data_IF_709492873651
#
_entry.id   IF_709492873651
#
_cell.length_a   1.000
_cell.length_b   1.000
_cell.length_c   1.000
_cell.angle_alpha   90.00
_cell.angle_beta   90.00
_cell.angle_gamma   90.00
#
_symmetry.space_group_name_H-M   'P 1'
#
loop_
_entity.id
_entity.type
_entity.pdbx_description
1 polymer ?
#
# COMPACT_ATOMS: atom_id res chain seq x y z
N UNK A 1 -12.45 1.16 14.06
CA UNK A 1 -12.94 2.53 14.68
C UNK A 1 -14.10 3.32 14.94
N UNK A 2 -15.02 3.36 16.49
CA UNK A 2 -16.32 4.07 16.01
C UNK A 2 -15.69 5.42 16.28
N UNK A 3 -16.42 6.20 15.42
CA UNK A 3 -16.55 7.75 15.39
C UNK A 3 -17.55 8.06 16.11
N UNK A 4 -17.17 9.11 16.98
CA UNK A 4 -18.65 9.94 17.56
C UNK A 4 -18.77 11.14 16.19
N UNK A 5 -19.95 11.04 15.65
CA UNK A 5 -20.04 11.95 14.84
C UNK A 5 -20.51 13.77 15.48
N UNK A 6 -20.98 13.59 17.17
CA UNK A 6 -21.54 14.24 17.33
C UNK A 6 -20.51 15.71 17.89
N UNK A 7 -19.43 15.55 17.18
CA UNK A 7 -17.66 16.33 17.60
C UNK A 7 -17.77 17.60 16.72
N UNK A 8 -17.97 18.78 16.73
CA UNK A 8 -18.32 19.52 15.76
C UNK A 8 -17.06 19.72 14.80
N UNK A 9 -15.98 19.61 15.14
CA UNK A 9 -15.03 19.19 14.60
C UNK A 9 -14.56 17.81 13.60
N UNK A 10 -15.32 16.93 13.53
CA UNK A 10 -15.35 15.60 12.92
C UNK A 10 -16.32 16.00 11.83
N UNK A 11 -17.35 16.94 11.40
CA UNK A 11 -18.85 17.13 10.68
C UNK A 11 -17.44 17.10 9.17
N UNK A 12 -16.35 17.88 9.17
CA UNK A 12 -15.71 18.63 8.10
C UNK A 12 -14.92 17.73 7.60
N UNK A 13 -14.51 16.30 8.44
CA UNK A 13 -13.55 15.45 7.82
C UNK A 13 -14.11 14.10 6.66
N UNK A 14 -13.45 14.43 5.61
CA UNK A 14 -13.71 13.59 4.89
C UNK A 14 -13.74 11.83 5.41
N UNK A 15 -14.98 11.36 5.69
CA UNK A 15 -15.21 9.90 6.09
C UNK A 15 -15.16 8.85 5.06
N UNK A 16 -14.18 7.84 5.87
CA UNK A 16 -13.97 6.60 5.40
C UNK A 16 -15.83 5.94 5.18
N UNK A 17 -16.03 4.98 4.07
CA UNK A 17 -17.35 4.57 3.83
C UNK A 17 -17.61 3.45 4.82
N UNK A 18 -17.90 3.30 5.72
CA UNK A 18 -18.33 2.20 7.03
C UNK A 18 -19.45 1.70 6.51
N UNK A 19 -19.11 0.32 6.69
CA UNK A 19 -20.27 -0.61 6.09
C UNK A 19 -21.51 -0.38 6.92
N UNK A 20 -21.53 0.15 8.69
CA UNK A 20 -22.50 -0.06 9.25
C UNK A 20 -22.55 1.02 10.31
N UNK A 21 -23.89 1.40 10.17
CA UNK A 21 -24.50 3.08 10.79
C UNK A 21 -25.19 2.41 11.93
N UNK A 22 -24.42 2.67 12.94
CA UNK A 22 -25.12 3.04 14.45
C UNK A 22 -25.99 4.28 15.18
N UNK A 23 -27.18 4.50 15.41
CA UNK A 23 -27.52 5.49 15.77
C UNK A 23 -28.09 5.11 17.02
N UNK A 24 -27.33 6.22 18.11
CA UNK A 24 -27.80 6.18 19.78
C UNK A 24 -28.97 6.52 19.41
N UNK A 25 -30.02 6.36 20.22
CA UNK A 25 -31.53 6.75 20.59
C UNK A 25 -32.09 6.22 22.25
N UNK A 26 -33.32 7.23 22.65
CA UNK A 26 -33.66 6.76 23.37
C UNK A 26 -33.49 7.82 24.48
N UNK A 27 -34.53 7.89 25.35
CA UNK A 27 -34.53 8.62 26.38
C UNK A 27 -33.38 8.67 27.57
N UNK A 28 -33.20 7.73 27.95
CA UNK A 28 -32.21 7.20 28.79
C UNK A 28 -30.63 7.45 28.14
N UNK A 29 -30.53 7.18 27.05
CA UNK A 29 -29.29 7.40 26.08
C UNK A 29 -29.46 8.67 26.05
N UNK A 30 -29.76 9.44 25.38
CA UNK A 30 -29.87 10.64 25.56
C UNK A 30 -29.20 11.93 26.54
N UNK A 31 -29.65 11.60 27.98
CA UNK A 31 -29.44 11.80 28.91
C UNK A 31 -27.99 11.37 29.18
N UNK A 32 -27.51 10.09 28.98
CA UNK A 32 -26.37 9.65 29.44
C UNK A 32 -25.24 9.79 28.47
N UNK A 33 -25.85 10.28 27.42
CA UNK A 33 -24.80 11.50 26.04
C UNK A 33 -24.39 13.01 26.61
N UNK A 34 -25.91 13.55 27.49
CA UNK A 34 -25.70 14.73 27.48
C UNK A 34 -24.96 15.12 29.24
N UNK A 35 -25.13 14.47 30.13
CA UNK A 35 -24.33 13.97 31.34
C UNK A 35 -22.87 13.63 30.69
N UNK A 36 -22.12 13.80 29.39
CA UNK A 36 -20.58 13.55 29.92
C UNK A 36 -20.32 11.84 29.31
N UNK A 37 -21.12 10.84 29.57
CA UNK A 37 -21.62 9.58 29.26
C UNK A 37 -21.13 8.53 28.18
N UNK A 38 -21.69 9.71 26.77
CA UNK A 38 -21.36 8.86 25.70
C UNK A 38 -20.78 7.89 25.16
N UNK A 39 -19.62 8.01 25.74
CA UNK A 39 -18.35 7.16 25.25
C UNK A 39 -18.63 5.30 25.90
N UNK A 40 -19.50 5.26 27.18
CA UNK A 40 -19.79 3.93 27.95
C UNK A 40 -20.84 3.48 26.85
N UNK A 41 -21.60 4.52 26.08
CA UNK A 41 -22.58 3.95 25.63
C UNK A 41 -22.31 3.57 24.01
N UNK A 42 -20.80 4.11 23.00
CA UNK A 42 -20.32 4.01 22.37
C UNK A 42 -19.45 1.97 22.58
N UNK A 43 -19.09 1.99 23.47
CA UNK A 43 -18.64 0.91 24.19
C UNK A 43 -19.32 -0.25 23.86
N UNK A 44 -20.50 0.29 24.80
CA UNK A 44 -21.95 -0.91 24.57
C UNK A 44 -22.21 -1.04 23.51
N UNK A 45 -22.43 -0.10 22.47
CA UNK A 45 -22.86 -0.73 20.75
C UNK A 45 -21.90 -1.22 20.43
N UNK A 46 -20.82 -1.19 20.42
CA UNK A 46 -19.59 -1.77 20.24
C UNK A 46 -20.09 -3.42 20.47
N UNK A 47 -19.87 -3.91 21.80
CA UNK A 47 -20.36 -5.17 22.68
C UNK A 47 -20.80 -5.71 22.21
N UNK A 48 -22.50 -5.27 22.15
CA UNK A 48 -23.85 -5.92 21.61
C UNK A 48 -24.00 -6.37 20.40
N UNK A 49 -23.56 -5.42 19.40
CA UNK A 49 -22.89 -6.28 17.87
C UNK A 49 -21.89 -7.09 17.37
N UNK A 50 -21.17 -7.29 18.19
CA UNK A 50 -20.20 -8.51 18.43
C UNK A 50 -18.63 -7.87 17.48
N UNK A 51 -17.75 -7.39 18.19
CA UNK A 51 -16.49 -6.56 17.67
C UNK A 51 -15.73 -7.20 16.68
N UNK A 52 -16.39 -8.52 16.43
CA UNK A 52 -16.05 -9.66 15.37
C UNK A 52 -15.64 -9.22 13.96
N UNK A 53 -17.15 -8.10 13.79
CA UNK A 53 -16.50 -7.66 11.94
C UNK A 53 -15.60 -6.47 12.27
N UNK A 54 -15.21 -6.54 11.29
CA UNK A 54 -14.01 -5.39 11.13
C UNK A 54 -14.54 -4.12 10.74
N UNK A 55 -15.92 -3.91 10.79
CA UNK A 55 -17.02 -2.84 11.10
C UNK A 55 -16.45 -1.62 11.98
N UNK A 56 -16.20 -0.34 10.97
CA UNK A 56 -16.50 0.45 11.86
C UNK A 56 -17.61 1.04 12.49
N UNK A 57 -18.72 1.07 13.10
CA UNK A 57 -19.87 1.67 13.27
C UNK A 57 -19.48 3.15 13.88
N UNK A 58 -20.47 4.31 13.29
CA UNK A 58 -20.91 5.12 13.33
C UNK A 58 -22.15 5.81 14.61
N UNK A 59 -21.65 6.77 15.22
CA UNK A 59 -23.06 7.09 16.20
C UNK A 59 -23.59 8.58 15.94
N UNK A 60 -24.55 8.18 16.06
CA UNK A 60 -25.60 9.69 16.00
C UNK A 60 -26.35 9.70 16.93
N UNK A 61 -25.75 11.17 18.14
CA UNK A 61 -26.95 11.77 18.98
C UNK A 61 -27.66 12.19 18.36
N UNK A 62 -28.86 12.45 19.76
CA UNK A 62 -29.91 13.05 19.09
C UNK A 62 -29.83 14.74 18.11
N UNK A 63 -28.65 15.67 18.30
CA UNK A 63 -28.93 16.67 17.55
C UNK A 63 -28.13 16.22 16.21
N UNK A 64 -27.85 14.89 16.21
CA UNK A 64 -27.08 14.88 14.92
C UNK A 64 -28.07 14.60 13.77
N UNK A 65 -29.66 13.74 14.45
CA UNK A 65 -30.45 13.38 13.87
C UNK A 65 -31.42 14.24 12.56
N UNK A 66 -31.08 15.69 12.85
CA UNK A 66 -31.42 16.36 12.15
C UNK A 66 -30.32 17.20 10.70
N UNK A 67 -29.23 16.64 11.52
CA UNK A 67 -28.00 17.08 10.55
C UNK A 67 -27.43 16.07 9.81
N UNK A 68 -27.97 14.46 9.55
CA UNK A 68 -27.87 13.76 9.01
C UNK A 68 -27.56 13.93 7.53
N UNK A 69 -28.18 14.97 6.98
CA UNK A 69 -27.90 15.37 5.52
C UNK A 69 -26.74 15.98 5.31
N UNK A 70 -26.07 16.81 5.84
CA UNK A 70 -24.17 17.42 6.02
C UNK A 70 -23.74 16.19 6.10
N UNK A 71 -24.26 15.11 6.97
CA UNK A 71 -22.90 14.22 7.09
C UNK A 71 -22.34 13.65 5.90
N UNK A 72 -20.65 13.37 5.05
CA UNK A 72 -20.55 12.75 4.03
C UNK A 72 -20.63 11.20 4.50
N UNK A 73 -21.80 10.67 4.81
CA UNK A 73 -22.10 8.94 4.56
C UNK A 73 -21.75 8.43 3.31
N UNK A 74 -20.94 8.25 2.58
CA UNK A 74 -20.99 7.11 1.04
C UNK A 74 -22.20 6.53 1.56
N UNK A 75 -23.18 6.83 0.50
CA UNK A 75 -24.28 6.57 0.02
C UNK A 75 -24.40 5.44 -0.33
N UNK A 76 -23.00 4.20 -0.95
CA UNK A 76 -22.86 2.86 -1.79
C UNK A 76 -22.72 2.07 -0.71
N UNK A 77 -21.94 2.27 0.13
CA UNK A 77 -21.81 0.98 1.73
C UNK A 77 -22.95 0.59 2.38
N UNK A 78 -23.81 1.29 2.80
CA UNK A 78 -24.49 1.45 4.07
C UNK A 78 -25.32 0.50 3.49
N UNK A 79 -25.91 -1.18 3.71
CA UNK A 79 -26.88 -1.93 3.35
C UNK A 79 -27.61 -1.78 4.75
N UNK A 80 -27.22 -1.60 6.08
CA UNK A 80 -27.41 -1.73 7.35
C UNK A 80 -27.69 -0.40 8.24
N UNK A 81 -28.79 -0.68 9.00
CA UNK A 81 -28.74 0.54 9.94
C UNK A 81 -29.11 0.21 11.56
N UNK A 82 -28.58 -0.05 12.40
CA UNK A 82 -28.95 -0.64 13.81
C UNK A 82 -29.25 1.00 14.57
N UNK A 83 -30.22 0.22 15.17
CA UNK A 83 -30.31 2.02 16.10
C UNK A 83 -30.48 1.33 17.38
N UNK A 84 -29.44 1.58 18.12
CA UNK A 84 -29.40 1.19 19.90
C UNK A 84 -30.23 1.82 20.71
N UNK A 85 -31.50 1.48 21.57
CA UNK A 85 -32.35 2.11 21.85
C UNK A 85 -31.68 1.56 23.41
N UNK A 86 -32.48 2.97 24.56
CA UNK A 86 -31.72 2.66 25.91
C UNK A 86 -32.16 4.00 26.01
N UNK A 87 -33.80 3.17 27.23
CA UNK A 87 -34.94 3.61 27.32
C UNK A 87 -35.85 3.99 26.36
N UNK A 88 -37.52 4.54 27.03
CA UNK A 88 -38.19 5.15 25.98
C UNK A 88 -37.91 6.03 24.97
N UNK A 89 -38.61 4.83 23.55
CA UNK A 89 -38.16 6.05 22.16
C UNK A 89 -39.46 5.79 21.90
N UNK A 90 -40.06 7.20 21.20
CA UNK A 90 -41.27 7.14 21.00
C UNK A 90 -41.26 7.04 19.02
N UNK A 91 -42.41 6.33 18.64
CA UNK A 91 -42.85 5.82 17.77
C UNK A 91 -42.40 7.20 16.89
N UNK A 92 -42.61 8.27 16.29
CA UNK A 92 -42.55 9.56 15.85
C UNK A 92 -41.09 9.62 15.79
N UNK A 93 -40.25 9.19 16.76
CA UNK A 93 -38.99 9.35 16.56
C UNK A 93 -38.07 7.91 15.79
N UNK A 94 -38.96 6.95 16.26
CA UNK A 94 -38.10 6.30 15.17
C UNK A 94 -38.04 6.42 14.08
N UNK A 95 -39.97 6.79 13.49
CA UNK A 95 -40.32 6.82 12.01
C UNK A 95 -39.38 8.44 11.58
N UNK A 96 -39.02 9.51 12.26
CA UNK A 96 -38.24 10.71 11.54
C UNK A 96 -36.80 9.96 11.79
N UNK A 97 -36.17 8.99 12.10
CA UNK A 97 -34.67 8.52 12.21
C UNK A 97 -34.99 8.13 10.74
N UNK A 98 -35.73 6.85 10.89
CA UNK A 98 -35.88 6.01 9.80
C UNK A 98 -36.01 7.06 8.26
N UNK A 99 -36.81 7.70 8.21
CA UNK A 99 -36.64 8.51 7.39
C UNK A 99 -35.92 9.67 6.86
N UNK A 100 -34.93 9.63 7.93
CA UNK A 100 -34.34 10.90 7.54
C UNK A 100 -32.73 9.61 7.05
N UNK A 101 -32.80 8.76 7.55
CA UNK A 101 -31.79 7.34 7.09
C UNK A 101 -32.10 7.34 5.61
N UNK A 102 -33.01 6.99 5.30
CA UNK A 102 -33.62 6.43 3.92
C UNK A 102 -33.14 8.02 2.82
N UNK A 103 -33.58 9.00 3.51
CA UNK A 103 -32.98 9.88 2.59
C UNK A 103 -31.70 10.18 2.55
N UNK A 104 -31.30 9.84 3.33
CA UNK A 104 -29.37 10.16 3.28
C UNK A 104 -28.65 8.93 3.41
N UNK A 105 -29.11 7.94 3.46
CA UNK A 105 -28.09 6.86 3.40
C UNK A 105 -28.13 5.94 2.40
N UNK A 106 -28.09 4.86 1.76
CA UNK A 106 -28.08 3.38 0.97
C UNK A 106 -29.05 2.49 2.00
N UNK A 107 -29.22 2.93 2.85
CA UNK A 107 -30.04 1.62 3.57
C UNK A 107 -31.54 1.02 3.37
N UNK A 108 -30.75 -0.18 3.56
CA UNK A 108 -32.01 -0.73 2.66
C UNK A 108 -32.93 -1.46 4.18
N UNK A 109 -31.94 -2.12 5.09
CA UNK A 109 -32.53 -2.14 6.41
C UNK A 109 -32.41 -1.57 7.33
N UNK A 110 -33.28 -1.23 8.32
CA UNK A 110 -32.97 -0.77 9.69
C UNK A 110 -33.58 -1.40 11.28
N UNK A 111 -32.34 -1.94 11.84
CA UNK A 111 -32.43 -2.97 12.73
C UNK A 111 -32.92 -2.07 14.09
N UNK A 112 -33.55 -2.60 14.93
CA UNK A 112 -33.80 -2.03 16.38
C UNK A 112 -32.96 -2.77 17.02
N UNK A 113 -31.93 -2.41 17.94
CA UNK A 113 -31.68 -2.92 19.03
C UNK A 113 -32.10 -2.84 20.45
N UNK A 114 -32.37 -3.04 21.48
CA UNK A 114 -32.61 -3.32 22.37
C UNK A 114 -31.34 -3.58 23.71
N UNK A 115 -30.72 -2.42 23.50
CA UNK A 115 -29.36 -2.08 24.07
C UNK A 115 -29.84 -2.80 25.77
N UNK A 116 -30.77 -2.61 26.60
CA UNK A 116 -30.65 -3.23 28.12
C UNK A 116 -31.47 -4.72 28.13
N UNK A 117 -32.00 -4.84 27.08
CA UNK A 117 -32.27 -6.46 26.79
C UNK A 117 -31.57 -7.83 26.53
N UNK A 118 -30.24 -7.17 26.21
CA UNK A 118 -28.86 -8.23 26.17
C UNK A 118 -28.23 -7.96 26.77
N UNK A 119 -28.28 -7.39 28.10
CA UNK A 119 -27.45 -7.22 29.45
C UNK A 119 -28.05 -7.85 30.83
N UNK A 120 -27.75 -9.16 31.15
CA UNK A 120 -28.50 -9.36 32.20
C UNK A 120 -28.15 -8.85 33.70
N UNK A 121 -27.20 -7.56 33.47
CA UNK A 121 -26.98 -7.13 34.56
C UNK A 121 -26.68 -6.04 35.04
N UNK A 122 -26.99 -4.73 35.70
CA UNK A 122 -26.55 -3.28 35.69
C UNK A 122 -25.80 -3.08 34.84
N UNK A 123 -26.43 -2.15 34.27
CA UNK A 123 -25.20 -1.28 32.60
C UNK A 123 -23.91 -0.65 33.27
N UNK A 124 -23.82 0.06 34.35
CA UNK A 124 -23.15 0.33 34.64
C UNK A 124 -21.77 -0.72 35.50
N UNK A 125 -22.36 -1.99 35.76
CA UNK A 125 -21.53 -2.92 36.57
C UNK A 125 -20.99 -3.96 35.28
N UNK A 126 -22.05 -4.32 34.02
CA UNK A 126 -21.31 -4.61 33.18
C UNK A 126 -20.22 -3.64 32.33
N UNK A 127 -20.49 -2.29 31.98
CA UNK A 127 -19.28 -1.57 31.65
C UNK A 127 -18.38 -1.28 32.41
N UNK A 128 -18.13 -1.89 33.59
CA UNK A 128 -16.92 -2.23 34.61
C UNK A 128 -16.72 -3.20 34.20
N UNK A 129 -17.14 -4.24 34.31
CA UNK A 129 -16.59 -5.72 33.98
C UNK A 129 -15.58 -5.83 32.62
N UNK A 130 -16.12 -5.08 31.31
CA UNK A 130 -15.71 -4.75 30.40
C UNK A 130 -14.77 -3.58 29.76
N UNK A 131 -13.96 -3.31 31.10
CA UNK A 131 -12.88 -2.46 31.43
C UNK A 131 -11.98 -2.74 31.92
N UNK A 132 -12.04 -4.08 32.61
CA UNK A 132 -11.44 -5.37 33.10
C UNK A 132 -10.89 -6.06 31.91
N UNK A 133 -11.32 -6.29 31.13
CA UNK A 133 -10.80 -7.36 29.81
C UNK A 133 -9.82 -6.28 29.06
N UNK A 134 -8.71 -6.92 28.75
CA UNK A 134 -7.54 -6.48 28.41
C UNK A 134 -8.23 -5.94 26.52
N UNK A 135 -8.87 -6.58 25.80
CA UNK A 135 -9.83 -6.02 24.91
C UNK A 135 -10.19 -4.88 25.04
N UNK A 136 -11.33 -4.86 26.19
CA UNK A 136 -12.47 -3.54 25.80
C UNK A 136 -11.58 -2.73 26.93
N UNK A 137 -10.07 -2.56 27.57
CA UNK A 137 -9.56 -1.50 28.10
C UNK A 137 -8.61 -1.24 27.01
N UNK A 138 -8.08 -1.69 26.09
CA UNK A 138 -7.32 -1.60 24.86
C UNK A 138 -8.62 -0.28 23.63
N UNK A 139 -9.68 -0.52 23.80
CA UNK A 139 -10.89 -0.09 23.26
C UNK A 139 -11.32 1.08 23.25
N UNK A 140 -11.52 1.02 25.04
CA UNK A 140 -12.11 2.20 25.62
C UNK A 140 -10.76 3.23 26.09
N UNK A 141 -9.79 3.10 26.19
CA UNK A 141 -7.98 4.24 25.73
C UNK A 141 -8.28 4.86 24.26
N UNK A 142 -8.55 4.04 23.26
CA UNK A 142 -8.72 4.53 21.80
C UNK A 142 -10.31 4.85 22.12
N UNK A 143 -11.37 5.39 22.46
CA UNK A 143 -12.03 5.87 22.59
C UNK A 143 -12.42 7.26 23.64
N UNK A 144 -11.71 7.53 24.50
CA UNK A 144 -11.13 8.37 25.37
C UNK A 144 -10.86 9.70 25.14
N UNK A 145 -11.55 10.27 24.93
CA UNK A 145 -11.15 12.18 24.68
C UNK A 145 -9.67 12.38 25.19
N UNK A 146 -9.31 12.76 23.69
CA UNK A 146 -7.83 13.19 24.16
C UNK A 146 -7.33 13.93 25.32
N UNK A 147 -6.92 13.34 26.33
CA UNK A 147 -6.13 14.01 27.30
C UNK A 147 -6.01 15.45 27.04
N UNK A 148 -5.89 16.45 27.27
CA UNK A 148 -5.32 17.61 26.27
C UNK A 148 -3.73 17.69 27.25
N UNK A 149 -2.54 17.35 25.95
CA UNK A 149 -1.76 18.10 25.90
C UNK A 149 -1.15 19.05 27.08
N UNK A 150 -0.05 18.80 27.27
CA UNK A 150 0.54 19.81 28.31
C UNK A 150 2.01 20.34 27.65
N UNK A 151 2.37 21.66 27.45
CA UNK A 151 3.83 22.04 27.24
C UNK A 151 5.04 20.68 27.97
N UNK A 152 4.31 20.93 29.32
CA UNK A 152 5.66 20.12 30.27
C UNK A 152 5.49 18.68 30.21
N UNK A 153 4.32 17.72 29.81
CA UNK A 153 4.34 16.44 29.32
C UNK A 153 5.48 15.48 28.89
N UNK A 154 5.57 14.46 29.65
CA UNK A 154 7.11 14.06 28.80
C UNK A 154 6.93 13.43 27.47
N UNK A 155 8.57 12.90 26.61
CA UNK A 155 7.98 12.79 25.55
C UNK A 155 7.66 11.80 25.06
N UNK A 156 7.24 11.02 25.67
CA UNK A 156 6.19 9.33 25.01
C UNK A 156 5.15 10.23 24.88
N UNK A 157 4.07 11.04 25.51
CA UNK A 157 2.66 11.45 26.27
C UNK A 157 2.94 12.44 24.75
N UNK A 158 3.82 13.38 24.47
CA UNK A 158 3.86 14.10 23.08
C UNK A 158 4.02 13.22 21.90
N UNK A 159 4.58 12.10 21.64
CA UNK A 159 4.72 10.97 20.69
C UNK A 159 3.70 10.47 20.51
N UNK A 160 3.16 10.18 21.09
CA UNK A 160 1.58 9.64 20.99
C UNK A 160 0.67 10.21 20.38
N UNK A 161 0.73 11.37 21.30
CA UNK A 161 -0.33 12.71 20.79
C UNK A 161 -0.15 12.73 19.12
N UNK A 162 1.17 13.03 19.15
CA UNK A 162 1.45 13.21 17.56
C UNK A 162 0.96 12.44 16.83
N UNK A 163 1.34 11.08 17.48
CA UNK A 163 0.94 10.30 16.40
C UNK A 163 -0.30 10.36 16.21
N UNK A 164 -1.28 10.30 17.15
CA UNK A 164 -2.88 10.51 17.00
C UNK A 164 -3.35 11.78 16.25
N UNK A 165 -2.55 13.12 16.16
CA UNK A 165 -2.80 14.20 15.69
C UNK A 165 -2.24 13.51 13.63
N UNK A 166 -1.44 13.13 13.39
CA UNK A 166 -0.71 12.55 11.97
C UNK A 166 -1.79 11.63 11.64
N UNK A 167 -2.86 10.82 12.37
CA UNK A 167 -3.76 9.60 11.59
C UNK A 167 -2.79 9.02 10.74
N UNK A 168 -2.02 8.71 10.78
CA UNK A 168 -1.23 7.59 9.89
C UNK A 168 -1.36 6.66 10.94
N UNK A 169 -1.23 5.19 9.44
CA UNK A 169 -1.13 4.02 9.87
C UNK A 169 0.14 3.94 9.98
N UNK A 170 1.17 3.74 10.93
CA UNK A 170 2.55 3.48 11.32
C UNK A 170 3.03 2.68 11.47
N UNK A 171 4.39 1.70 10.90
CA UNK A 171 4.67 0.80 11.44
C UNK A 171 6.81 1.22 11.41
N UNK A 172 7.60 0.72 12.19
CA UNK A 172 8.82 0.10 12.30
C UNK A 172 9.30 -0.82 11.04
N UNK A 173 9.94 -1.02 10.20
CA UNK A 173 10.49 -1.70 9.72
C UNK A 173 11.51 -2.30 10.26
N UNK A 174 12.23 -3.67 11.20
CA UNK A 174 13.28 -3.91 11.74
C UNK A 174 14.45 -3.88 10.85
N UNK A 175 13.94 -4.16 9.85
CA UNK A 175 15.30 -4.59 8.79
C UNK A 175 16.40 -2.95 8.29
N UNK A 176 15.60 -1.76 8.15
CA UNK A 176 15.94 -0.89 8.14
C UNK A 176 16.29 0.39 9.23
N UNK A 177 15.16 0.24 10.03
CA UNK A 177 15.34 0.78 11.48
C UNK A 177 14.39 1.95 11.13
N UNK A 178 13.60 2.15 9.64
CA UNK A 178 13.02 3.92 9.57
C UNK A 178 11.28 3.29 9.47
N UNK A 179 10.68 4.21 10.06
CA UNK A 179 9.23 4.08 9.92
C UNK A 179 8.62 4.49 8.28
N UNK A 180 7.30 3.36 8.13
CA UNK A 180 6.63 3.32 7.03
C UNK A 180 5.19 3.84 7.20
N UNK A 181 4.55 3.97 6.28
CA UNK A 181 3.12 4.66 6.75
C UNK A 181 2.42 3.80 5.35
N UNK A 182 1.21 2.85 6.00
CA UNK A 182 0.05 2.72 5.17
C UNK A 182 -0.34 3.63 4.27
N UNK A 183 -0.44 3.76 2.95
CA UNK A 183 -1.08 4.98 1.93
C UNK A 183 -2.86 4.43 1.56
N UNK A 184 -2.79 2.96 1.80
CA UNK A 184 -4.15 2.27 1.33
C UNK A 184 -4.29 1.15 0.30
N UNK A 185 -2.74 1.23 -0.38
CA UNK A 185 -2.57 0.41 -0.87
C UNK A 185 -1.34 0.06 -0.29
N UNK A 186 -0.12 0.22 -0.18
CA UNK A 186 1.29 -0.52 0.29
C UNK A 186 1.65 0.28 1.10
N UNK A 187 2.66 -0.21 1.84
CA UNK A 187 3.94 0.49 2.94
C UNK A 187 4.71 1.51 1.95
N UNK A 188 4.67 2.74 2.48
CA UNK A 188 5.54 4.13 2.25
C UNK A 188 6.64 4.05 3.06
N UNK A 189 7.88 4.53 2.67
CA UNK A 189 8.82 4.76 3.64
C UNK A 189 8.07 6.47 3.64
N UNK A 190 8.69 6.63 5.04
CA UNK A 190 7.87 7.95 5.65
C UNK A 190 9.29 8.97 5.38
N UNK A 191 8.95 10.10 4.70
CA UNK A 191 10.11 11.25 3.79
C UNK A 191 10.10 11.71 5.82
N UNK A 192 11.58 12.00 5.86
CA UNK A 192 12.51 12.44 7.36
C UNK A 192 11.75 14.30 7.53
N UNK A 193 11.87 14.94 6.07
CA UNK A 193 11.56 16.23 6.27
C UNK A 193 10.16 16.39 6.25
N UNK A 194 9.54 15.17 5.55
CA UNK A 194 7.66 15.66 5.43
C UNK A 194 7.48 15.65 7.10
N UNK A 195 7.70 14.39 8.22
CA UNK A 195 7.78 14.23 8.86
C UNK A 195 8.07 15.36 10.18
N UNK A 196 9.40 15.89 10.13
CA UNK A 196 9.78 17.23 10.87
C UNK A 196 8.97 18.13 10.65
N UNK A 197 8.23 18.60 9.86
CA UNK A 197 7.54 19.57 9.07
C UNK A 197 5.99 18.86 9.91
N UNK A 198 5.59 18.20 10.19
CA UNK A 198 4.27 17.55 10.17
C UNK A 198 4.65 17.61 11.60
N UNK A 199 5.89 17.77 12.39
CA UNK A 199 5.61 17.87 13.67
C UNK A 199 5.97 18.97 14.42
N UNK A 200 6.73 20.10 13.36
CA UNK A 200 6.35 21.18 13.66
C UNK A 200 5.67 22.21 13.81
N UNK A 201 4.28 21.61 12.95
CA UNK A 201 2.87 22.13 12.40
C UNK A 201 2.12 21.74 13.83
N UNK A 202 2.29 20.28 14.18
CA UNK A 202 1.47 19.69 15.47
C UNK A 202 1.79 21.15 16.55
N UNK A 203 3.12 21.18 16.72
CA UNK A 203 3.79 22.25 17.96
C UNK A 203 3.04 23.33 17.81
N UNK A 204 3.11 24.11 16.64
CA UNK A 204 2.72 25.30 16.53
C UNK A 204 1.34 25.52 16.41
N UNK A 205 0.15 24.02 16.35
CA UNK A 205 -1.06 24.09 16.83
C UNK A 205 -1.30 24.06 18.18
N UNK A 206 -0.43 23.69 18.80
CA UNK A 206 -0.84 23.44 20.33
C UNK A 206 -0.11 24.28 21.00
N UNK A 207 0.46 26.07 20.18
CA UNK A 207 1.10 26.96 21.15
C UNK A 207 2.09 26.31 21.90
N UNK A 208 3.27 25.41 21.38
CA UNK A 208 3.85 24.68 22.52
C UNK A 208 5.41 25.10 21.88
N UNK A 209 6.06 25.84 22.69
CA UNK A 209 7.76 25.89 22.48
C UNK A 209 8.16 24.28 22.03
N UNK A 210 9.43 24.39 21.22
CA UNK A 210 9.85 23.28 20.81
C UNK A 210 11.36 23.83 20.48
N UNK A 211 12.51 22.40 20.69
CA UNK A 211 14.11 22.89 19.25
C UNK A 211 14.09 21.66 18.55
N UNK A 212 14.92 21.63 17.68
CA UNK A 212 15.15 20.71 16.76
C UNK A 212 15.04 19.52 17.69
N UNK A 213 15.86 19.34 18.68
CA UNK A 213 16.51 18.31 19.40
C UNK A 213 15.14 17.72 20.36
N UNK A 214 14.20 18.65 20.37
CA UNK A 214 12.90 17.97 21.40
C UNK A 214 12.30 17.31 20.49
N UNK A 215 12.25 17.98 18.87
CA UNK A 215 11.26 16.76 17.78
C UNK A 215 12.09 15.63 17.48
N UNK A 216 13.54 15.84 17.04
CA UNK A 216 14.33 14.53 16.89
C UNK A 216 14.03 13.18 18.03
N UNK A 217 14.08 13.65 19.20
CA UNK A 217 13.42 12.86 20.44
C UNK A 217 12.15 12.48 20.63
N UNK A 218 11.25 13.08 20.12
CA UNK A 218 9.75 12.45 19.97
C UNK A 218 9.88 11.75 18.85
N UNK A 219 10.15 12.06 17.38
CA UNK A 219 10.09 11.14 16.21
C UNK A 219 10.78 9.68 16.78
N UNK A 220 11.97 9.42 17.71
CA UNK A 220 12.73 8.51 17.74
C UNK A 220 12.05 7.87 18.71
N UNK A 221 11.31 8.58 19.31
CA UNK A 221 10.44 7.69 20.66
C UNK A 221 9.02 7.11 19.84
N UNK A 222 8.36 7.76 18.64
CA UNK A 222 7.46 7.44 18.09
C UNK A 222 8.23 5.98 17.54
N UNK A 223 9.22 6.31 16.39
CA UNK A 223 10.35 4.74 16.13
C UNK A 223 10.37 3.84 17.32
N UNK A 224 10.47 3.94 18.25
CA UNK A 224 10.20 2.99 19.59
C UNK A 224 8.93 2.58 19.87
N UNK A 225 7.69 3.09 19.66
CA UNK A 225 6.24 3.16 20.01
C UNK A 225 5.57 2.30 18.69
N UNK A 226 6.21 2.54 17.83
CA UNK A 226 5.34 2.32 16.76
C UNK A 226 5.51 -0.01 16.50
N UNK A 227 4.32 -0.05 15.95
CA UNK A 227 4.38 -1.79 15.85
C UNK A 227 5.27 -2.20 14.70
N UNK A 228 6.10 -3.18 15.13
CA UNK A 228 6.92 -3.79 13.99
C UNK A 228 6.22 -4.09 12.61
N UNK A 229 6.61 -3.99 11.76
CA UNK A 229 6.45 -4.87 9.91
C UNK A 229 6.29 -6.10 10.55
N UNK A 230 5.60 -6.97 9.84
CA UNK A 230 5.63 -8.15 9.74
C UNK A 230 6.47 -8.62 8.15
N UNK A 231 5.80 -9.96 8.10
CA UNK A 231 6.74 -10.52 6.84
C UNK A 231 5.66 -9.98 5.70
N UNK A 232 6.45 -9.90 4.57
CA UNK A 232 5.76 -9.22 3.43
C UNK A 232 5.32 -10.56 2.40
N UNK A 233 4.20 -10.91 2.06
CA UNK A 233 3.14 -11.93 1.43
C UNK A 233 3.85 -11.41 0.07
N UNK A 234 5.03 -12.89 -0.16
CA UNK A 234 5.54 -12.88 -1.71
C UNK A 234 4.47 -13.20 -2.73
N UNK A 235 3.86 -13.91 -2.07
CA UNK A 235 2.78 -14.47 -3.31
C UNK A 235 1.86 -13.46 -3.75
N UNK A 236 1.63 -12.02 -3.49
CA UNK A 236 0.96 -10.95 -3.51
C UNK A 236 1.83 -10.03 -4.13
N UNK A 237 0.90 -9.17 -5.53
CA UNK A 237 1.06 -8.19 -6.08
C UNK A 237 0.15 -7.29 -5.66
N UNK A 238 0.50 -5.88 -5.17
CA UNK A 238 -0.40 -4.92 -5.34
C UNK A 238 -0.44 -4.18 -6.31
N UNK A 239 -2.05 -3.74 -7.05
CA UNK A 239 -2.11 -2.79 -8.30
C UNK A 239 -2.77 -1.96 -7.53
N UNK A 240 -3.35 -1.03 -8.25
CA UNK A 240 -3.84 0.58 -7.90
C UNK A 240 -5.65 0.23 -7.02
N UNK A 241 -5.99 -1.08 -8.06
CA UNK A 241 -7.63 -1.49 -7.75
C UNK A 241 -7.25 -2.65 -6.97
N UNK A 242 -6.34 -2.83 -6.40
CA UNK A 242 -6.44 -4.52 -5.28
C UNK A 242 -4.98 -5.17 -5.43
N UNK A 243 -5.16 -6.34 -4.51
CA UNK A 243 -4.25 -7.41 -4.46
C UNK A 243 -4.54 -8.21 -5.44
N UNK A 244 -3.56 -8.93 -6.46
CA UNK A 244 -3.53 -10.07 -7.33
C UNK A 244 -2.91 -10.85 -6.60
N UNK A 245 -3.27 -12.39 -5.81
CA UNK A 245 -2.49 -13.81 -5.59
C UNK A 245 -1.68 -14.52 -6.90
N UNK A 246 -0.56 -13.89 -7.14
CA UNK A 246 0.44 -14.56 -8.42
C UNK A 246 0.20 -16.07 -8.12
N UNK A 247 -0.34 -16.77 -7.67
CA UNK A 247 -0.64 -18.06 -7.76
C UNK A 247 -1.85 -18.55 -7.48
N UNK A 248 -2.90 -18.34 -7.01
CA UNK A 248 -3.79 -18.76 -7.49
C UNK A 248 -4.97 -17.56 -8.31
N UNK A 249 -4.07 -16.48 -8.68
CA UNK A 249 -4.98 -15.64 -9.74
C UNK A 249 -5.96 -15.31 -8.66
N UNK A 250 -6.18 -15.21 -7.96
CA UNK A 250 -7.30 -14.67 -6.91
C UNK A 250 -7.37 -13.34 -6.80
N UNK A 251 -8.33 -12.25 -7.27
CA UNK A 251 -7.68 -10.70 -6.72
C UNK A 251 -8.78 -10.62 -5.61
N UNK A 252 -7.84 -9.44 -4.79
CA UNK A 252 -8.53 -9.29 -3.04
C UNK A 252 -8.41 -7.91 -3.28
N UNK A 253 -9.34 -7.38 -1.96
CA UNK A 253 -8.73 -5.56 -1.81
C UNK A 253 -7.65 -5.89 -0.87
N UNK A 254 -7.00 -4.62 -0.69
CA UNK A 254 -5.99 -4.08 -0.22
C UNK A 254 -5.88 -4.31 1.24
N UNK A 255 -4.41 -5.23 1.62
CA UNK A 255 -4.67 -5.19 2.93
C UNK A 255 -3.25 -4.61 3.81
N UNK A 256 -3.55 -3.86 4.94
CA UNK A 256 -2.12 -3.27 5.16
C UNK A 256 -0.97 -4.84 5.91
N UNK A 257 -1.93 -5.67 6.15
CA UNK A 257 -1.15 -7.09 6.99
C UNK A 257 -0.67 -7.70 5.71
N UNK A 258 -0.61 -7.63 4.59
CA UNK A 258 -0.16 -7.98 3.77
C UNK A 258 1.46 -7.84 3.70
N UNK A 259 1.62 -6.47 4.34
CA UNK A 259 2.91 -5.87 4.15
C UNK A 259 4.13 -5.46 2.76
N UNK A 260 2.90 -5.01 1.61
CA UNK A 260 3.57 -4.84 0.60
C UNK A 260 3.97 -3.50 0.32
N UNK A 261 5.28 -3.16 0.13
CA UNK A 261 5.68 -2.02 -0.10
C UNK A 261 5.88 -1.57 -1.64
N UNK A 262 5.52 -1.81 -2.52
CA UNK A 262 5.56 -1.74 -3.47
C UNK A 262 4.09 -1.90 -4.09
N UNK A 263 3.83 -1.08 -5.37
CA UNK A 263 2.72 -1.71 -6.05
C UNK A 263 2.73 -1.32 -7.41
N UNK A 264 2.21 -2.16 -8.81
CA UNK A 264 2.20 -1.42 -9.90
C UNK A 264 0.73 -0.34 -9.71
N UNK A 265 1.38 1.03 -10.87
CA UNK A 265 0.49 2.14 -10.46
C UNK A 265 -0.64 1.95 -11.86
N UNK A 266 -1.11 0.55 -12.06
CA UNK A 266 -2.06 0.33 -12.69
C UNK A 266 -3.37 -0.14 -12.11
N UNK A 267 -4.75 -0.35 -12.99
CA UNK A 267 -5.11 -1.25 -12.50
C UNK A 267 -5.16 -2.84 -13.02
N UNK A 268 -5.66 -3.75 -12.57
CA UNK A 268 -5.63 -4.88 -12.64
C UNK A 268 -7.34 -5.55 -13.55
N UNK A 269 -6.97 -5.76 -14.75
CA UNK A 269 -8.53 -5.89 -15.17
C UNK A 269 -8.74 -7.17 -15.43
N UNK A 270 -10.19 -7.85 -15.14
CA UNK A 270 -10.94 -8.86 -14.93
C UNK A 270 -11.14 -9.47 -16.33
N UNK A 271 -11.04 -8.89 -17.56
CA UNK A 271 -11.01 -9.25 -18.72
C UNK A 271 -10.10 -8.84 -19.85
N UNK A 272 -9.60 -10.17 -20.86
CA UNK A 272 -8.72 -9.66 -22.38
C UNK A 272 -8.97 -8.21 -22.86
N UNK A 273 -7.99 -7.68 -23.14
CA UNK A 273 -8.03 -6.39 -24.02
C UNK A 273 -7.05 -6.51 -24.98
N UNK A 274 -7.79 -6.25 -26.24
CA UNK A 274 -6.65 -5.79 -27.58
C UNK A 274 -5.41 -5.32 -26.73
N UNK A 275 -4.30 -5.91 -27.75
CA UNK A 275 -3.25 -5.15 -27.85
C UNK A 275 -2.51 -4.98 -28.91
N UNK A 276 -3.02 -4.11 -29.74
CA UNK A 276 -2.47 -4.51 -31.13
C UNK A 276 -1.24 -3.54 -31.83
N UNK A 277 -0.71 -2.79 -30.50
CA UNK A 277 0.51 -1.92 -30.61
C UNK A 277 1.69 -2.71 -30.11
N UNK A 278 1.38 -2.86 -28.77
CA UNK A 278 2.01 -4.33 -28.24
C UNK A 278 2.47 -5.25 -29.13
N UNK A 279 1.30 -5.92 -29.71
CA UNK A 279 1.62 -6.70 -30.64
C UNK A 279 2.64 -6.89 -31.37
N UNK A 280 2.25 -5.62 -32.60
CA UNK A 280 3.11 -5.50 -33.34
C UNK A 280 4.72 -4.90 -33.35
N UNK A 281 4.89 -4.20 -32.25
CA UNK A 281 6.18 -4.81 -31.43
C UNK A 281 6.81 -5.54 -31.24
N UNK A 282 6.51 -6.62 -30.35
CA UNK A 282 6.52 -7.95 -29.98
C UNK A 282 7.00 -8.96 -31.14
N UNK A 283 6.19 -8.90 -32.48
CA UNK A 283 6.53 -9.48 -33.76
C UNK A 283 7.34 -8.76 -34.11
N UNK A 284 7.48 -7.61 -34.47
CA UNK A 284 9.09 -6.96 -34.80
C UNK A 284 10.17 -7.54 -34.29
N UNK A 285 9.96 -7.57 -32.92
CA UNK A 285 11.37 -7.70 -32.16
C UNK A 285 11.75 -9.19 -32.19
N UNK A 286 10.57 -9.98 -31.84
CA UNK A 286 10.61 -11.29 -32.15
C UNK A 286 11.46 -11.89 -33.60
N UNK A 287 11.48 -11.15 -34.16
CA UNK A 287 11.44 -11.57 -36.28
C UNK A 287 10.04 -12.57 -36.34
N UNK A 288 9.16 -12.91 -35.70
CA UNK A 288 8.12 -13.79 -36.30
C UNK A 288 8.64 -15.23 -35.54
N UNK A 289 9.61 -15.29 -34.75
CA UNK A 289 9.79 -16.69 -33.76
C UNK A 289 9.00 -16.83 -32.65
N UNK A 290 8.30 -17.35 -32.24
CA UNK A 290 7.46 -18.17 -31.12
C UNK A 290 8.37 -18.43 -30.37
N UNK A 291 9.54 -19.19 -30.17
CA UNK A 291 10.40 -19.04 -28.99
C UNK A 291 10.25 -17.87 -28.72
N UNK A 292 11.41 -16.95 -29.07
CA UNK A 292 11.59 -15.72 -28.77
C UNK A 292 10.80 -14.36 -28.75
N UNK A 293 9.52 -14.72 -28.99
CA UNK A 293 8.60 -14.14 -28.77
C UNK A 293 8.23 -14.75 -27.34
N UNK A 294 7.94 -15.89 -27.00
CA UNK A 294 7.62 -16.72 -25.55
C UNK A 294 8.40 -16.18 -24.41
N UNK A 295 9.89 -16.03 -24.75
CA UNK A 295 11.06 -15.53 -23.70
C UNK A 295 10.75 -14.38 -23.60
N UNK A 296 10.54 -13.34 -24.73
CA UNK A 296 10.31 -11.88 -24.55
C UNK A 296 8.97 -11.85 -23.39
N UNK A 297 8.10 -12.23 -23.58
CA UNK A 297 6.70 -12.55 -22.46
C UNK A 297 7.57 -12.64 -21.48
N UNK A 298 7.99 -13.85 -21.49
CA UNK A 298 8.49 -14.15 -19.94
C UNK A 298 9.74 -13.40 -19.08
N UNK A 299 9.80 -12.61 -19.75
CA UNK A 299 10.81 -11.88 -19.32
C UNK A 299 10.16 -10.65 -18.57
N UNK A 300 9.03 -10.04 -19.47
CA UNK A 300 8.29 -8.91 -18.91
C UNK A 300 7.46 -9.32 -17.62
N UNK A 301 7.10 -11.06 -17.67
CA UNK A 301 6.06 -11.16 -17.24
C UNK A 301 7.22 -11.23 -15.49
N UNK A 302 8.40 -11.68 -15.70
CA UNK A 302 9.06 -11.89 -14.55
C UNK A 302 9.71 -10.17 -13.82
N UNK A 303 9.41 -9.14 -14.69
CA UNK A 303 9.73 -7.77 -14.06
C UNK A 303 8.16 -7.40 -13.94
N UNK A 304 7.10 -8.08 -14.07
CA UNK A 304 5.67 -7.33 -13.90
C UNK A 304 5.46 -8.14 -12.43
N UNK A 305 5.56 -9.35 -12.04
CA UNK A 305 5.68 -10.27 -11.01
C UNK A 305 6.77 -10.29 -10.16
N UNK A 306 7.55 -9.49 -10.52
CA UNK A 306 9.18 -9.27 -9.50
C UNK A 306 9.74 -11.05 -9.65
N UNK A 307 10.14 -11.58 -10.23
CA UNK A 307 10.90 -12.85 -10.41
C UNK A 307 12.38 -12.60 -10.22
N UNK A 308 12.80 -11.72 -9.04
CA UNK A 308 14.31 -11.82 -8.48
C UNK A 308 14.61 -13.35 -8.07
N UNK A 309 13.70 -14.01 -7.05
CA UNK A 309 13.71 -15.30 -6.93
C UNK A 309 13.84 -16.53 -8.09
N UNK A 310 14.17 -16.09 -9.19
CA UNK A 310 14.86 -17.12 -10.93
C UNK A 310 16.03 -16.43 -10.39
N UNK A 311 16.79 -15.65 -9.74
CA UNK A 311 18.21 -15.35 -9.72
C UNK A 311 18.80 -15.51 -11.54
N UNK A 312 17.97 -14.67 -12.19
CA UNK A 312 18.05 -14.14 -13.44
C UNK A 312 18.36 -12.48 -13.77
N UNK A 313 19.22 -12.07 -15.09
CA UNK A 313 19.00 -10.91 -15.43
C UNK A 313 18.96 -11.09 -16.57
N UNK A 314 18.43 -10.01 -17.45
CA UNK A 314 17.80 -9.92 -18.86
C UNK A 314 18.71 -9.01 -19.43
N UNK A 315 19.35 -9.13 -20.58
CA UNK A 315 20.21 -8.22 -21.70
C UNK A 315 19.58 -7.96 -23.11
N UNK A 316 19.40 -6.75 -23.27
CA UNK A 316 18.94 -6.61 -24.64
C UNK A 316 19.89 -5.87 -25.49
N UNK A 317 20.04 -6.51 -26.48
CA UNK A 317 21.35 -5.61 -27.65
C UNK A 317 20.53 -5.64 -29.07
N UNK A 318 21.45 -4.77 -29.43
CA UNK A 318 20.89 -4.47 -31.07
C UNK A 318 21.29 -3.35 -31.56
N UNK A 319 21.10 -2.76 -32.78
CA UNK A 319 21.53 -1.17 -33.33
C UNK A 319 20.27 -0.32 -32.88
N UNK A 320 20.90 0.99 -33.07
CA UNK A 320 19.85 2.18 -32.77
C UNK A 320 18.46 1.70 -33.23
N UNK A 321 17.28 1.92 -33.06
CA UNK A 321 15.98 1.83 -33.71
C UNK A 321 15.24 0.37 -33.81
N UNK A 322 16.54 -0.74 -33.01
CA UNK A 322 15.46 -2.00 -33.01
C UNK A 322 14.55 -2.03 -32.19
N UNK A 323 14.03 -0.98 -31.15
CA UNK A 323 13.14 -1.41 -30.27
C UNK A 323 13.50 -1.63 -28.68
N UNK A 324 15.54 -1.98 -28.40
CA UNK A 324 14.95 -2.05 -27.07
C UNK A 324 14.65 -0.92 -26.15
N UNK A 325 14.65 0.39 -26.21
CA UNK A 325 14.04 1.17 -25.31
C UNK A 325 12.91 1.31 -25.60
N UNK A 326 11.84 0.69 -26.37
CA UNK A 326 10.54 0.36 -26.18
C UNK A 326 10.52 -1.07 -25.40
N UNK A 327 11.24 -1.98 -25.50
CA UNK A 327 11.19 -2.63 -23.98
C UNK A 327 11.35 -2.62 -22.77
N UNK A 328 12.46 -1.51 -22.45
CA UNK A 328 12.83 -1.09 -21.64
C UNK A 328 11.54 0.39 -20.71
N UNK A 329 11.11 0.82 -22.03
CA UNK A 329 10.06 1.06 -21.34
C UNK A 329 9.08 0.45 -20.91
N UNK A 330 8.81 -0.86 -21.54
CA UNK A 330 7.19 -1.50 -21.18
C UNK A 330 7.53 -2.11 -19.92
N UNK A 331 8.78 -2.53 -19.97
CA UNK A 331 9.40 -2.83 -18.51
C UNK A 331 9.23 -1.95 -17.37
N UNK A 332 9.62 -0.96 -17.86
CA UNK A 332 9.63 0.44 -16.86
C UNK A 332 7.73 0.68 -16.34
N UNK A 333 6.92 0.77 -17.54
CA UNK A 333 5.32 0.64 -16.61
C UNK A 333 4.84 -0.62 -16.34
N UNK A 334 5.39 -1.82 -16.27
CA UNK A 334 4.64 -2.90 -15.79
C UNK A 334 5.83 -2.60 -14.05
N UNK A 335 6.48 -2.21 -14.51
CA UNK A 335 6.83 -2.35 -12.81
C UNK A 335 6.86 -1.14 -11.81
N UNK A 336 6.33 0.05 -13.10
CA UNK A 336 6.24 0.86 -11.85
C UNK A 336 7.39 2.00 -12.09
N UNK A 337 7.10 3.41 -12.26
CA UNK A 337 8.21 4.22 -12.36
C UNK A 337 9.05 4.22 -10.96
N UNK A 338 8.08 4.42 -9.70
CA UNK A 338 8.64 4.22 -8.20
C UNK A 338 9.32 3.22 -8.31
N UNK A 339 8.69 2.18 -8.33
CA UNK A 339 9.21 0.65 -8.50
C UNK A 339 10.75 0.42 -9.19
N UNK A 340 11.09 1.72 -10.52
CA UNK A 340 12.01 1.33 -11.22
C UNK A 340 13.57 2.38 -10.77
N UNK A 341 14.72 1.96 -10.97
CA UNK A 341 15.98 3.13 -10.69
C UNK A 341 16.79 2.76 -12.13
N UNK A 342 17.51 3.58 -12.47
CA UNK A 342 18.08 3.25 -13.67
C UNK A 342 19.83 3.66 -13.25
N UNK A 343 21.02 3.28 -13.35
CA UNK A 343 22.01 2.88 -12.93
C UNK A 343 23.51 2.04 -14.05
N UNK A 344 24.16 2.75 -13.81
CA UNK A 344 25.66 1.68 -14.03
C UNK A 344 25.55 0.29 -12.96
N UNK A 345 26.30 -0.49 -14.39
CA UNK A 345 26.84 -1.62 -13.68
C UNK A 345 27.67 -1.55 -12.54
N UNK A 346 28.45 -0.63 -12.63
CA UNK A 346 29.50 -0.49 -11.42
C UNK A 346 28.77 -0.02 -10.03
N UNK A 347 27.72 0.86 -10.53
CA UNK A 347 27.25 1.40 -9.46
C UNK A 347 26.34 0.19 -8.63
N UNK A 348 26.16 -0.89 -8.87
CA UNK A 348 25.98 -2.56 -8.47
C UNK A 348 26.95 -3.10 -7.54
N UNK A 349 28.14 -2.69 -7.86
CA UNK A 349 29.56 -3.46 -7.30
C UNK A 349 29.95 -2.37 -5.97
N UNK A 350 29.43 -1.01 -6.24
CA UNK A 350 29.99 -0.18 -4.88
C UNK A 350 28.89 -0.14 -4.13
N UNK A 351 29.41 -0.14 -2.59
CA UNK A 351 28.43 -0.09 -1.56
C UNK A 351 27.46 1.29 -1.49
N UNK A 352 28.40 2.11 -2.00
CA UNK A 352 27.79 3.60 -2.29
C UNK A 352 26.82 4.32 -3.49
N UNK A 353 27.01 3.30 -4.39
CA UNK A 353 26.15 3.23 -5.53
C UNK A 353 24.91 2.60 -5.51
N UNK A 354 24.47 1.71 -4.37
CA UNK A 354 23.36 0.72 -4.14
C UNK A 354 22.69 1.40 -3.61
N UNK A 355 22.53 2.83 -3.04
CA UNK A 355 21.45 3.32 -2.24
C UNK A 355 19.92 3.50 -2.73
N UNK A 356 20.49 4.00 -4.11
CA UNK A 356 19.58 4.25 -4.95
C UNK A 356 18.80 3.22 -5.64
N UNK A 357 19.54 1.77 -5.52
CA UNK A 357 18.86 0.53 -5.25
C UNK A 357 17.60 0.19 -4.57
N UNK A 358 17.70 0.79 -3.14
CA UNK A 358 17.05 0.28 -2.12
C UNK A 358 15.82 0.31 -2.93
N UNK A 359 14.44 -0.98 -2.21
CA UNK A 359 13.50 -1.02 -1.91
C UNK A 359 13.07 -0.75 -3.88
N UNK A 360 13.84 -0.67 -4.73
CA UNK A 360 13.69 -0.76 -6.19
C UNK A 360 13.24 -2.73 -6.54
N UNK A 361 12.38 -3.23 -7.42
CA UNK A 361 11.74 -3.89 -7.98
C UNK A 361 12.55 -4.06 -9.65
N UNK A 362 12.68 -3.11 -10.15
CA UNK A 362 13.69 -3.26 -11.59
C UNK A 362 14.51 -1.91 -11.14
N UNK A 363 15.97 -2.52 -11.92
CA UNK A 363 17.26 -2.03 -12.29
C UNK A 363 17.34 -2.15 -13.95
N UNK A 364 17.26 -0.63 -14.31
CA UNK A 364 17.46 -0.35 -15.65
C UNK A 364 19.58 -0.55 -16.08
N UNK A 365 19.87 -0.70 -16.85
CA UNK A 365 21.22 -0.21 -16.74
C UNK A 365 21.71 0.15 -18.53
N UNK A 366 21.40 0.56 -18.74
CA UNK A 366 21.21 1.48 -19.93
C UNK A 366 23.07 1.42 -20.59
N UNK A 367 23.54 1.17 -21.39
CA UNK A 367 24.67 1.92 -22.22
C UNK A 367 25.93 1.05 -21.82
N UNK A 368 26.33 -0.01 -21.20
CA UNK A 368 26.95 -0.44 -20.46
C UNK A 368 28.10 -1.04 -21.29
N UNK A 369 28.55 -0.17 -22.39
CA UNK A 369 29.33 -0.96 -23.08
C UNK A 369 30.85 -0.60 -22.71
N UNK A 370 31.29 -0.11 -21.56
CA UNK A 370 32.62 -0.24 -21.15
C UNK A 370 32.60 -0.80 -19.87
N UNK A 371 31.92 -1.56 -19.44
CA UNK A 371 31.84 -1.78 -18.18
C UNK A 371 32.58 -3.28 -17.96
N UNK A 372 34.05 -2.99 -17.64
CA UNK A 372 35.25 -4.27 -17.35
C UNK A 372 35.15 -4.87 -15.94
N UNK A 373 34.08 -4.91 -14.86
CA UNK A 373 34.04 -5.64 -14.19
C UNK A 373 34.12 -7.36 -13.85
N UNK A 374 33.53 -8.02 -13.19
CA UNK A 374 32.99 -9.08 -12.87
C UNK A 374 32.06 -9.52 -12.30
N UNK A 375 30.79 -8.93 -12.34
CA UNK A 375 30.05 -8.31 -12.06
C UNK A 375 29.42 -8.67 -10.71
N UNK A 376 30.29 -8.83 -9.75
CA UNK A 376 30.37 -9.07 -8.15
C UNK A 376 28.84 -8.73 -7.65
N UNK A 377 28.90 -7.37 -7.79
CA UNK A 377 27.28 -6.57 -7.44
C UNK A 377 26.15 -7.31 -8.05
N UNK A 378 26.20 -7.31 -9.39
CA UNK A 378 25.28 -7.98 -10.34
C UNK A 378 24.77 -9.46 -9.63
N UNK A 379 26.16 -10.82 -9.41
CA UNK A 379 25.32 -11.83 -8.93
C UNK A 379 24.95 -11.50 -7.32
N UNK A 380 25.51 -10.66 -6.84
CA UNK A 380 24.93 -10.81 -5.17
C UNK A 380 23.31 -10.40 -5.34
N UNK A 381 23.13 -8.76 -6.01
CA UNK A 381 21.17 -8.71 -6.18
C UNK A 381 20.81 -9.44 -6.90
N UNK A 382 21.16 -10.29 -8.33
CA UNK A 382 20.41 -11.22 -8.41
C UNK A 382 20.45 -12.88 -7.39
N UNK A 383 21.40 -13.15 -6.56
CA UNK A 383 21.30 -14.06 -6.03
C UNK A 383 20.71 -13.37 -4.76
N UNK A 384 20.05 -12.06 -4.75
CA UNK A 384 19.58 -12.43 -3.10
C UNK A 384 19.79 -12.40 -2.13
N UNK A 385 21.44 -11.88 -2.08
CA UNK A 385 21.90 -11.59 -1.16
C UNK A 385 22.32 -10.51 -0.36
N UNK A 386 22.24 -10.08 0.80
CA UNK A 386 21.97 -9.32 1.94
C UNK A 386 23.59 -8.45 1.24
N UNK A 387 23.47 -6.91 0.51
CA UNK A 387 24.63 -6.19 0.35
C UNK A 387 24.74 -4.94 1.17
N UNK A 388 25.97 -4.82 0.78
CA UNK A 388 26.38 -3.42 1.90
C UNK A 388 25.77 -2.16 1.12
N UNK A 389 25.40 -1.44 2.04
CA UNK A 389 25.06 0.40 2.27
C UNK A 389 25.64 1.09 2.24
N UNK A 390 26.07 2.11 1.67
CA UNK A 390 26.80 3.01 1.93
C UNK A 390 26.57 4.57 2.27
N UNK A 391 25.03 4.80 2.37
CA UNK A 391 24.48 6.04 1.89
C UNK A 391 25.52 7.14 3.02
N UNK A 392 25.08 8.26 1.93
CA UNK A 392 25.60 9.86 2.33
C UNK A 392 25.22 10.26 3.54
N UNK A 393 26.20 10.44 4.79
CA UNK A 393 25.50 10.97 5.96
C UNK A 393 24.77 10.31 6.81
N UNK A 394 24.73 8.69 6.76
CA UNK A 394 23.93 8.06 7.29
C UNK A 394 25.08 6.76 7.43
N UNK A 395 24.13 5.71 8.60
CA UNK A 395 25.06 4.58 8.89
C UNK A 395 24.95 3.85 8.18
N UNK A 396 26.19 3.03 7.89
CA UNK A 396 26.51 1.40 6.54
C UNK A 396 25.44 1.15 7.11
N UNK A 397 24.78 -0.03 6.47
CA UNK A 397 23.78 -1.22 6.93
C UNK A 397 23.35 -1.90 5.62
N UNK A 398 23.01 -3.08 5.75
CA UNK A 398 22.64 -4.26 4.55
C UNK A 398 21.48 -4.19 4.47
N UNK A 399 21.44 -4.47 2.72
CA UNK A 399 19.94 -4.52 2.38
C UNK A 399 20.15 -5.89 1.32
N UNK A 400 18.84 -6.35 1.41
CA UNK A 400 17.97 -7.35 0.49
C UNK A 400 18.02 -6.52 -1.25
N UNK A 401 18.15 -6.00 -2.32
CA UNK A 401 18.05 -5.66 -3.75
C UNK A 401 16.63 -6.48 -3.88
N UNK A 402 15.79 -6.75 -3.75
CA UNK A 402 15.06 -7.86 -4.35
C UNK A 402 14.14 -7.42 -6.18
N UNK A 403 15.38 -7.20 -6.68
CA UNK A 403 14.55 -6.60 -8.02
C UNK A 403 15.16 -7.42 -9.30
N UNK A 404 14.25 -7.31 -10.49
CA UNK A 404 15.06 -7.88 -11.57
C UNK A 404 15.83 -6.87 -12.00
N UNK A 405 16.92 -7.18 -13.13
CA UNK A 405 18.35 -6.27 -13.72
C UNK A 405 17.88 -6.51 -15.06
N UNK A 406 17.79 -5.39 -15.59
CA UNK A 406 17.75 -5.56 -17.34
C UNK A 406 18.84 -4.52 -17.65
N UNK A 407 19.38 -5.31 -18.50
CA UNK A 407 20.92 -4.24 -19.67
C UNK A 407 20.61 -3.86 -20.85
N UNK A 408 20.52 -2.84 -21.03
CA UNK A 408 20.36 -2.33 -22.15
C UNK A 408 21.38 -1.63 -23.26
N UNK A 409 21.23 -2.40 -24.28
CA UNK A 409 23.09 -2.47 -24.95
C UNK A 409 23.00 -2.21 -26.09
N UNK A 410 24.16 -1.34 -27.11
CA UNK A 410 23.76 -2.08 -28.54
C UNK A 410 25.16 -3.77 -28.85
N UNK A 411 26.21 -3.79 -28.15
CA UNK A 411 26.45 -5.00 -28.23
C UNK A 411 26.56 -5.66 -26.47
N UNK A 412 26.58 -7.22 -26.51
CA UNK A 412 26.95 -7.66 -25.44
C UNK A 412 27.74 -7.47 -24.51
N UNK A 413 27.29 -7.20 -23.12
CA UNK A 413 28.37 -6.72 -22.28
C UNK A 413 29.06 -8.07 -21.82
N UNK A 414 30.79 -7.30 -22.04
CA UNK A 414 32.14 -8.10 -21.44
C UNK A 414 32.29 -8.34 -19.79
N UNK A 415 31.89 -9.31 -19.14
CA UNK A 415 32.56 -9.32 -17.83
C UNK A 415 33.78 -10.46 -17.86
N UNK A 416 34.18 -10.08 -16.53
CA UNK A 416 36.00 -10.73 -16.68
C UNK A 416 36.17 -11.91 -15.80
N UNK A 417 34.30 -12.08 -15.35
CA UNK A 417 34.46 -13.40 -14.41
C UNK A 417 34.22 -14.55 -15.36
N UNK A 418 34.87 -15.77 -15.15
CA UNK A 418 35.02 -16.94 -15.58
C UNK A 418 34.68 -18.10 -14.97
N UNK A 419 34.21 -17.85 -13.74
CA UNK A 419 33.30 -19.22 -13.11
C UNK A 419 31.84 -19.80 -13.36
N UNK A 420 31.50 -19.00 -14.82
CA UNK A 420 30.10 -19.26 -15.26
C UNK A 420 28.75 -18.82 -14.35
N UNK A 421 29.20 -17.73 -13.26
CA UNK A 421 27.93 -17.31 -12.17
C UNK A 421 27.35 -16.64 -12.92
N UNK A 422 28.03 -15.35 -14.14
CA UNK A 422 27.44 -14.51 -14.93
C UNK A 422 26.30 -15.21 -15.87
N UNK A 423 26.85 -16.20 -16.59
CA UNK A 423 26.49 -16.74 -17.65
C UNK A 423 25.12 -17.81 -17.53
N UNK A 424 25.39 -18.60 -16.31
CA UNK A 424 24.05 -19.33 -16.18
C UNK A 424 23.14 -18.15 -15.36
N UNK A 425 22.96 -17.06 -15.20
CA UNK A 425 22.36 -15.96 -15.10
C UNK A 425 21.31 -15.02 -15.50
N UNK A 426 22.28 -15.01 -17.15
CA UNK A 426 22.45 -14.32 -18.55
C UNK A 426 21.31 -14.57 -18.96
N UNK A 427 20.17 -13.92 -19.30
CA UNK A 427 19.30 -14.12 -20.94
C UNK A 427 19.39 -13.23 -21.54
N UNK A 428 20.20 -13.09 -23.14
CA UNK A 428 20.23 -12.27 -24.06
C UNK A 428 18.95 -12.12 -25.11
N UNK A 429 18.42 -11.50 -25.48
CA UNK A 429 18.02 -10.82 -25.99
C UNK A 429 18.49 -10.27 -27.50
N UNK A 430 18.79 -10.82 -28.48
CA UNK A 430 19.41 -10.24 -29.42
C UNK A 430 17.97 -9.15 -30.61
N UNK A 431 17.79 -7.82 -30.58
CA UNK A 431 17.22 -7.41 -31.44
C UNK A 431 17.83 -6.88 -33.03
N UNK A 432 17.40 -7.81 -33.57
CA UNK A 432 18.45 -8.02 -35.46
C UNK A 432 17.85 -7.11 -36.35
N UNK A 433 16.32 -6.47 -36.15
CA UNK A 433 15.63 -5.47 -37.08
C UNK A 433 15.82 -4.19 -36.90
N UNK A 434 15.84 -3.35 -37.25
CA UNK A 434 15.76 -1.80 -36.90
C UNK A 434 14.61 -1.36 -37.99
N UNK A 435 13.94 -0.54 -37.26
CA UNK A 435 12.55 0.75 -38.05
C UNK A 435 13.18 1.62 -38.71
N UNK A 436 13.31 1.81 -39.68
CA UNK A 436 13.69 2.69 -40.50
C UNK A 436 13.18 3.97 -39.94
N UNK A 437 13.90 5.53 -39.95
CA UNK A 437 13.84 6.76 -39.67
C UNK A 437 12.23 7.32 -39.52
N UNK A 438 12.29 7.07 -41.17
CA UNK A 438 11.05 7.82 -41.76
C UNK A 438 9.41 6.89 -41.39
N UNK A 439 9.79 5.76 -40.98
CA UNK A 439 8.54 4.72 -40.20
C UNK A 439 8.38 4.47 -38.77
N UNK A 440 9.15 5.48 -37.99
CA UNK A 440 9.14 5.73 -37.12
C UNK A 440 7.83 6.81 -36.17
N UNK A 441 7.06 5.81 -35.52
CA UNK A 441 5.92 6.37 -34.69
C UNK A 441 6.61 7.51 -33.52
N UNK A 442 6.31 8.71 -33.44
CA UNK A 442 6.88 9.29 -32.48
C UNK A 442 5.87 8.75 -31.06
N UNK A 443 4.95 8.61 -31.10
CA UNK A 443 3.63 8.49 -30.07
C UNK A 443 3.67 7.26 -30.25
N UNK A 444 4.86 6.13 -30.29
CA UNK A 444 4.15 4.60 -30.05
C UNK A 444 4.05 4.25 -28.91
N UNK A 445 4.89 4.81 -27.86
CA UNK A 445 4.80 4.22 -26.92
C UNK A 445 3.80 4.66 -25.44
N UNK A 446 2.76 6.23 -26.26
CA UNK A 446 1.77 6.71 -25.82
C UNK A 446 0.83 5.63 -25.93
N UNK A 447 0.57 4.80 -27.19
CA UNK A 447 -0.36 4.36 -27.27
C UNK A 447 -0.13 2.43 -26.94
N UNK A 448 1.23 2.36 -26.44
CA UNK A 448 1.61 1.27 -25.40
C UNK A 448 1.19 1.37 -24.03
N UNK A 449 1.58 2.67 -23.91
CA UNK A 449 0.61 2.91 -22.49
C UNK A 449 -0.88 2.41 -22.09
N UNK A 450 -1.49 3.21 -23.39
CA UNK A 450 -2.85 2.83 -23.32
C UNK A 450 -3.36 1.74 -23.49
N UNK A 451 -2.43 0.65 -24.24
CA UNK A 451 -2.35 -0.89 -23.82
C UNK A 451 -2.07 -1.59 -22.50
N UNK A 452 -1.39 -0.59 -21.77
CA UNK A 452 -0.80 -1.46 -20.57
C UNK A 452 -1.87 -2.76 -19.30
N UNK A 453 -3.02 -2.31 -19.62
CA UNK A 453 -4.10 -3.00 -18.52
C UNK A 453 -3.95 -4.62 -19.71
N UNK A 454 -4.28 -4.52 -20.47
CA UNK A 454 -4.20 -5.73 -21.84
C UNK A 454 -2.95 -6.65 -21.69
N UNK A 455 -1.71 -5.40 -21.51
CA UNK A 455 -0.52 -6.56 -21.38
C UNK A 455 -0.44 -7.05 -20.20
N UNK A 456 -0.74 -6.55 -19.19
CA UNK A 456 -0.82 -7.13 -17.65
C UNK A 456 -1.75 -8.28 -17.95
N UNK A 457 -2.67 -8.41 -18.17
CA UNK A 457 -3.60 -9.24 -18.49
C UNK A 457 -3.57 -10.64 -19.24
N UNK A 458 -2.76 -9.92 -20.50
CA UNK A 458 -2.27 -11.53 -21.52
C UNK A 458 -0.87 -11.58 -20.56
N UNK A 459 0.35 -11.42 -19.96
CA UNK A 459 0.94 -11.82 -19.26
C UNK A 459 0.74 -12.45 -18.05
N UNK A 460 0.18 -12.25 -17.26
CA UNK A 460 -0.53 -13.04 -16.12
C UNK A 460 -0.88 -14.18 -16.58
N UNK A 461 -1.96 -14.25 -17.54
CA UNK A 461 -3.02 -15.40 -18.61
C UNK A 461 -2.14 -16.35 -19.07
N UNK A 462 -0.75 -15.66 -19.92
CA UNK A 462 -0.20 -16.58 -20.69
C UNK A 462 0.69 -17.45 -19.82
N UNK A 463 0.70 -16.86 -18.37
CA UNK A 463 2.06 -17.80 -17.82
C UNK A 463 1.27 -18.13 -16.13
N UNK A 464 0.15 -18.20 -16.12
CA UNK A 464 -0.73 -18.72 -14.98
C UNK A 464 0.29 -19.95 -14.09
N UNK A 465 1.13 -20.75 -14.75
CA UNK A 465 2.44 -21.52 -13.97
C UNK A 465 3.78 -20.81 -14.37
N UNK A 466 4.13 -19.66 -12.98
CA UNK A 466 5.52 -19.36 -13.38
C UNK A 466 6.68 -20.39 -13.63
N UNK A 467 6.61 -21.61 -13.37
CA UNK A 467 7.30 -22.61 -14.32
C UNK A 467 7.49 -22.39 -15.41
N UNK A 468 6.49 -22.34 -16.60
CA UNK A 468 6.31 -22.37 -17.93
C UNK A 468 7.10 -21.00 -18.62
N UNK A 469 7.17 -19.91 -17.80
CA UNK A 469 7.32 -18.60 -18.29
C UNK A 469 9.03 -19.05 -17.98
N UNK A 470 9.64 -19.40 -16.62
CA UNK A 470 11.00 -19.73 -16.58
C UNK A 470 11.97 -21.08 -17.33
N UNK A 471 11.25 -21.54 -18.20
CA UNK A 471 11.26 -22.66 -18.76
C UNK A 471 11.52 -21.95 -20.06
N UNK A 472 10.73 -21.23 -20.54
CA UNK A 472 11.01 -20.61 -22.39
C UNK A 472 12.20 -19.61 -21.81
N UNK A 473 12.56 -18.99 -20.66
CA UNK A 473 14.12 -18.04 -20.75
C UNK A 473 15.05 -18.95 -20.99
N UNK A 474 14.94 -20.10 -20.51
CA UNK A 474 16.02 -21.08 -20.56
C UNK A 474 16.05 -21.82 -22.15
N UNK A 475 15.38 -21.49 -22.88
CA UNK A 475 15.64 -22.11 -24.27
C UNK A 475 15.85 -20.89 -25.08
N UNK A 476 15.97 -19.75 -24.77
CA UNK A 476 16.50 -18.50 -25.30
C UNK A 476 18.42 -18.40 -25.29
#
# INVERSE_FOLDING_TARGET
MARLINAPHLADQPHEPYSDLFVLAGSKAWKAWDDGKGEEWLLLCLLVDGLESNQKPVILGKDQLSKISSTRIAKEDQQLVKIAQYGELKQEEITAICQNLAKNTSAREVKLIDAAAQVKEDLSSYIQRLRTDKKTADLATQLAPPEKLKENDGVNKKARALTKWLNMDLALNPKDRELYRYDGISWQLVDKFEFLDNAVAFFDEQDFNYSARSIESIIDTIKIQSPKMGTQAQELIAFNNGTLNRTTLEFLPHYRENWLMSYIPHEYLNSAQNTPYFDKWLEFVSGGKENKKNAILAALYAVLTNRNDWQLFFEVTGDGGSGKSVFANIATLLAGEQNTESGRLIDLDEPRGRENFVGKTLLICPEQSRYGGDGGGLKSITGGDPVNIDPKHRSKFKAVIPAVVLIVNNEATRFTERSGGIERRRVIFHFDKVVPENERDPNFMDKIEGEVGGIIYKLIHTFEQPETAKAALKEQ
#
